data_IF_751102737686
#
_entry.id   IF_751102737686
#
_cell.length_a   1.000
_cell.length_b   1.000
_cell.length_c   1.000
_cell.angle_alpha   90.00
_cell.angle_beta   90.00
_cell.angle_gamma   90.00
#
_symmetry.space_group_name_H-M   'P 1'
#
loop_
_entity.id
_entity.type
_entity.pdbx_description
1 polymer ?
#
# COMPACT_ATOMS: atom_id res chain seq x y z
N UNK A 1 5.95 40.69 6.61
CA UNK A 1 7.49 40.84 6.72
C UNK A 1 7.69 39.53 7.14
N UNK A 2 8.78 38.44 6.41
CA UNK A 2 9.47 37.32 7.47
C UNK A 2 11.00 37.53 7.78
N UNK A 3 11.40 37.56 8.58
CA UNK A 3 12.84 37.01 9.27
C UNK A 3 12.71 35.84 10.28
N UNK A 4 12.41 34.91 10.19
CA UNK A 4 13.01 33.50 10.30
C UNK A 4 14.19 32.83 10.43
N UNK A 5 15.47 33.26 10.54
CA UNK A 5 16.95 33.02 10.28
C UNK A 5 17.37 31.75 10.80
N UNK A 6 17.02 30.34 10.23
CA UNK A 6 17.38 29.35 11.17
C UNK A 6 17.92 28.01 9.82
N UNK A 7 18.60 28.97 8.60
CA UNK A 7 19.14 27.89 7.39
C UNK A 7 19.72 26.91 8.05
N UNK A 8 21.21 27.98 8.37
CA UNK A 8 22.78 27.40 8.56
C UNK A 8 22.73 27.05 10.03
N UNK A 9 23.70 26.24 9.82
CA UNK A 9 24.50 26.34 11.41
C UNK A 9 26.18 26.20 10.99
N UNK A 10 26.79 26.88 12.03
CA UNK A 10 28.13 27.05 11.48
C UNK A 10 29.08 26.72 12.49
N UNK A 11 30.26 25.87 12.96
CA UNK A 11 30.91 25.53 13.63
C UNK A 11 32.61 26.41 13.57
N UNK A 12 32.65 27.02 14.19
CA UNK A 12 34.00 27.65 14.45
C UNK A 12 34.48 27.57 15.19
N UNK A 13 36.27 27.04 15.42
CA UNK A 13 36.97 26.48 16.21
C UNK A 13 38.03 27.64 16.68
N UNK A 14 37.71 28.61 17.76
CA UNK A 14 38.96 29.30 17.90
C UNK A 14 39.87 29.16 18.98
N UNK A 15 40.98 29.42 19.59
CA UNK A 15 42.44 29.32 20.14
C UNK A 15 42.46 30.96 21.07
N UNK A 16 42.29 30.48 22.39
CA UNK A 16 42.44 32.09 23.05
C UNK A 16 43.88 32.00 23.66
N UNK A 17 44.88 33.28 22.78
CA UNK A 17 45.93 33.63 22.78
C UNK A 17 46.23 34.34 23.78
N UNK A 18 45.10 34.73 24.77
CA UNK A 18 45.58 35.98 25.31
C UNK A 18 43.74 36.90 26.03
N UNK A 19 44.41 37.84 26.59
CA UNK A 19 43.22 38.25 27.30
C UNK A 19 42.01 38.86 27.00
N UNK A 20 42.16 39.26 25.86
CA UNK A 20 41.31 39.30 24.38
C UNK A 20 42.12 39.05 23.50
N UNK A 21 42.46 37.99 22.97
CA UNK A 21 42.72 38.06 21.49
C UNK A 21 42.34 35.89 21.42
N UNK A 22 41.68 36.28 20.33
CA UNK A 22 41.47 34.57 19.69
C UNK A 22 42.56 34.57 18.30
N UNK A 23 42.41 33.47 17.80
CA UNK A 23 42.83 32.92 16.74
C UNK A 23 42.26 31.65 16.33
N UNK A 24 41.53 31.72 15.35
CA UNK A 24 40.75 30.56 14.54
C UNK A 24 41.98 29.22 13.97
N UNK A 25 41.50 28.62 14.77
CA UNK A 25 42.40 27.31 14.32
C UNK A 25 41.77 26.58 13.09
N UNK A 26 40.38 26.36 13.22
CA UNK A 26 40.06 25.61 12.18
C UNK A 26 38.85 26.54 11.16
N UNK A 27 38.99 25.98 9.84
CA UNK A 27 38.13 26.83 8.82
C UNK A 27 36.61 26.30 9.53
N UNK A 28 35.58 27.75 9.26
CA UNK A 28 34.16 27.27 9.89
C UNK A 28 33.65 26.53 8.72
N UNK A 29 32.86 25.55 9.54
CA UNK A 29 32.37 24.37 8.43
C UNK A 29 31.10 24.25 8.93
N UNK A 30 29.89 24.29 8.28
CA UNK A 30 28.69 24.43 8.64
C UNK A 30 27.80 24.50 7.17
N UNK A 31 26.45 24.16 6.78
CA UNK A 31 25.82 23.89 5.73
C UNK A 31 24.03 24.09 6.38
N UNK A 32 23.29 23.44 5.56
CA UNK A 32 21.88 24.23 5.85
C UNK A 32 21.22 22.52 6.29
N UNK A 33 21.65 22.50 7.81
CA UNK A 33 21.80 21.82 8.74
C UNK A 33 20.48 22.22 9.88
N UNK A 34 19.93 23.71 9.96
CA UNK A 34 19.68 24.15 10.68
C UNK A 34 17.74 23.93 11.11
N UNK A 35 17.02 24.32 11.59
CA UNK A 35 15.77 24.29 12.17
C UNK A 35 14.90 24.58 10.72
N UNK A 36 15.33 24.89 10.15
CA UNK A 36 14.27 25.35 8.61
C UNK A 36 14.50 23.55 7.80
N UNK A 37 15.36 22.98 8.07
CA UNK A 37 15.55 21.76 7.28
C UNK A 37 14.43 20.53 8.15
N UNK A 38 14.13 20.51 9.42
CA UNK A 38 13.02 19.83 10.43
C UNK A 38 12.04 20.70 9.63
N UNK A 39 11.76 22.31 9.47
CA UNK A 39 10.56 22.40 8.68
C UNK A 39 10.02 21.54 7.81
N UNK A 40 10.99 21.82 6.94
CA UNK A 40 10.80 20.63 5.42
C UNK A 40 10.41 19.64 5.51
N UNK A 41 10.98 18.84 6.58
CA UNK A 41 10.66 17.22 6.55
C UNK A 41 9.39 17.30 7.01
N UNK A 42 9.02 17.96 8.24
CA UNK A 42 7.35 17.88 8.60
C UNK A 42 6.55 17.80 7.79
N UNK A 43 6.91 19.21 6.49
CA UNK A 43 6.19 19.57 5.62
C UNK A 43 5.79 18.32 4.66
N UNK A 44 7.13 17.60 4.07
CA UNK A 44 7.29 16.48 3.19
C UNK A 44 6.14 15.06 4.29
N UNK A 45 6.31 15.11 5.47
CA UNK A 45 5.23 14.00 6.28
C UNK A 45 3.93 14.56 6.12
N UNK A 46 3.52 15.70 5.86
CA UNK A 46 2.04 16.58 5.66
C UNK A 46 1.64 15.88 4.94
N UNK A 47 2.49 16.41 3.55
CA UNK A 47 1.90 15.89 2.41
C UNK A 47 1.70 14.39 2.47
N UNK A 48 3.14 13.73 2.69
CA UNK A 48 2.89 12.48 2.59
C UNK A 48 1.46 11.65 3.14
N UNK A 49 1.24 12.29 4.39
CA UNK A 49 0.05 12.07 5.08
C UNK A 49 -1.42 12.16 4.41
N UNK A 50 -1.51 13.88 3.88
CA UNK A 50 -2.67 14.27 3.47
C UNK A 50 -2.69 14.42 1.62
N UNK A 51 -1.75 14.19 0.98
CA UNK A 51 -1.88 14.07 -0.35
C UNK A 51 -1.28 15.98 -0.39
N UNK A 52 -0.64 16.18 -1.28
CA UNK A 52 0.04 17.29 -1.93
C UNK A 52 -2.10 19.09 -2.46
N UNK A 53 -2.40 17.80 -2.91
CA UNK A 53 -3.79 18.88 -3.03
C UNK A 53 -4.44 19.10 -1.50
N UNK A 54 -4.45 18.43 -0.53
CA UNK A 54 -5.25 18.64 0.38
C UNK A 54 -4.47 20.20 1.20
N UNK A 55 -3.10 19.61 1.07
CA UNK A 55 -2.57 20.79 2.02
C UNK A 55 -2.49 21.84 1.19
N UNK A 56 -2.49 22.38 -0.31
CA UNK A 56 -2.80 23.36 -1.08
C UNK A 56 -4.22 24.05 -0.78
N UNK A 57 -5.17 23.05 -1.03
CA UNK A 57 -6.07 23.33 -0.54
C UNK A 57 -6.65 24.48 0.60
N UNK A 58 -6.32 23.72 2.14
CA UNK A 58 -5.78 24.54 3.01
C UNK A 58 -5.13 25.35 3.18
N UNK A 59 -4.27 25.21 2.43
CA UNK A 59 -2.78 26.88 2.15
C UNK A 59 -4.12 27.79 1.75
N UNK A 60 -5.02 27.86 0.77
CA UNK A 60 -5.58 28.45 -0.36
C UNK A 60 -6.87 29.22 0.96
N UNK A 61 -7.70 28.37 1.37
CA UNK A 61 -9.00 28.33 1.33
C UNK A 61 -8.80 28.50 2.95
N UNK A 62 -8.12 28.17 4.30
CA UNK A 62 -7.91 27.81 5.52
C UNK A 62 -6.68 28.21 5.92
N UNK A 63 -6.39 29.69 5.88
CA UNK A 63 -4.73 29.98 5.88
C UNK A 63 -4.88 30.26 7.33
N UNK A 64 -5.68 30.63 7.82
CA UNK A 64 -5.57 30.42 9.61
C UNK A 64 -5.45 29.16 10.04
N UNK A 65 -5.90 28.04 9.66
CA UNK A 65 -5.75 26.61 9.92
C UNK A 65 -4.09 26.33 10.27
N UNK A 66 -3.98 26.45 8.74
CA UNK A 66 -2.95 25.99 8.04
C UNK A 66 -1.89 27.17 9.15
N UNK A 67 -1.74 28.09 9.19
CA UNK A 67 -0.71 28.46 10.32
C UNK A 67 -0.78 28.30 11.28
N UNK A 68 -2.08 28.22 12.20
CA UNK A 68 -1.98 27.52 13.66
C UNK A 68 -1.28 26.20 13.64
N UNK A 69 -1.53 25.41 12.87
CA UNK A 69 -0.54 24.18 12.50
C UNK A 69 0.48 24.04 12.72
N UNK A 70 1.05 25.29 11.77
CA UNK A 70 2.81 25.83 11.91
C UNK A 70 3.20 26.14 13.14
N UNK A 71 2.95 26.94 13.62
CA UNK A 71 3.04 27.82 14.51
C UNK A 71 2.82 26.94 15.56
N UNK A 72 1.87 25.59 15.87
CA UNK A 72 1.92 24.76 17.30
C UNK A 72 3.32 24.09 17.15
N UNK A 73 3.65 23.35 15.56
CA UNK A 73 4.94 22.70 15.53
C UNK A 73 6.21 23.68 15.71
N UNK A 74 6.42 24.69 15.37
CA UNK A 74 7.24 25.40 15.57
C UNK A 74 7.37 25.63 17.04
N UNK A 75 6.69 25.92 17.83
CA UNK A 75 6.62 26.06 19.04
C UNK A 75 7.03 24.77 19.90
N UNK A 76 6.74 23.76 19.55
CA UNK A 76 6.78 22.53 20.09
C UNK A 76 8.05 21.98 19.66
N UNK A 77 8.70 22.10 18.36
CA UNK A 77 9.95 21.87 17.84
C UNK A 77 11.22 23.03 19.07
N UNK A 78 10.77 24.11 19.19
CA UNK A 78 11.88 24.71 19.85
C UNK A 78 12.02 24.55 21.40
N UNK A 79 10.56 23.64 21.90
CA UNK A 79 10.85 23.68 23.22
C UNK A 79 11.18 22.11 23.45
N UNK A 80 11.82 21.13 22.53
CA UNK A 80 12.39 20.23 22.67
C UNK A 80 13.31 19.99 23.64
N UNK A 81 13.30 19.22 24.99
CA UNK A 81 14.19 18.86 25.88
C UNK A 81 15.11 18.28 25.96
N UNK A 82 14.46 16.91 25.49
CA UNK A 82 14.67 15.18 25.91
C UNK A 82 14.67 14.29 24.69
N UNK A 83 14.78 13.30 24.22
CA UNK A 83 14.46 12.24 23.19
C UNK A 83 12.95 11.38 23.78
N UNK A 84 12.57 11.88 24.96
CA UNK A 84 11.12 10.94 25.50
C UNK A 84 9.96 11.91 25.26
N UNK A 85 10.46 13.22 25.15
CA UNK A 85 8.97 13.92 25.11
C UNK A 85 8.00 13.58 24.09
N UNK A 86 6.79 13.52 23.87
CA UNK A 86 5.83 13.52 23.42
C UNK A 86 5.15 14.56 22.23
N UNK A 87 5.81 14.95 21.21
CA UNK A 87 4.99 15.67 20.43
C UNK A 87 3.53 16.07 20.17
N UNK A 88 2.81 16.70 20.72
CA UNK A 88 1.43 16.67 20.18
C UNK A 88 0.74 17.64 19.26
N UNK A 89 0.35 17.45 18.08
CA UNK A 89 -0.14 18.02 17.16
C UNK A 89 -1.53 17.97 16.95
N UNK A 90 -2.01 18.88 17.03
CA UNK A 90 -3.79 19.09 16.53
C UNK A 90 -3.45 19.40 15.23
N UNK A 91 -4.61 18.68 14.57
CA UNK A 91 -5.22 18.51 13.02
C UNK A 91 -5.86 19.55 13.33
N UNK A 92 -6.37 20.58 12.44
CA UNK A 92 -7.44 21.41 12.29
C UNK A 92 -8.60 21.02 11.48
N UNK A 93 -10.07 20.72 12.10
CA UNK A 93 -10.89 20.20 11.68
C UNK A 93 -11.20 20.61 10.35
N UNK A 94 -10.75 21.32 9.83
CA UNK A 94 -10.69 21.80 8.53
C UNK A 94 -10.03 21.29 7.18
N UNK A 95 -9.22 20.67 7.82
CA UNK A 95 -8.21 19.83 7.16
C UNK A 95 -9.11 18.07 6.99
N UNK A 96 -9.09 17.86 8.06
CA UNK A 96 -9.52 16.49 8.13
C UNK A 96 -11.38 16.92 7.28
N UNK A 97 -11.95 17.72 6.93
CA UNK A 97 -13.03 17.94 6.26
C UNK A 97 -12.66 18.34 4.46
N UNK A 98 -11.82 18.91 4.20
CA UNK A 98 -11.40 18.86 3.05
C UNK A 98 -10.55 17.72 2.19
N UNK A 99 -9.81 16.87 3.02
CA UNK A 99 -9.30 15.55 3.18
C UNK A 99 -10.06 14.43 2.60
N UNK A 100 -11.82 14.54 3.60
CA UNK A 100 -12.48 13.53 3.19
C UNK A 100 -13.33 13.69 1.95
N UNK A 101 -13.74 15.27 2.14
CA UNK A 101 -14.27 15.58 0.83
C UNK A 101 -13.75 15.16 -0.72
N UNK A 102 -12.38 15.20 -0.55
CA UNK A 102 -11.62 14.70 -1.67
C UNK A 102 -11.62 13.30 -1.91
N UNK A 103 -11.68 12.64 -1.27
CA UNK A 103 -11.87 11.04 -1.29
C UNK A 103 -12.58 10.77 -1.44
N UNK A 104 -13.99 11.18 -1.27
CA UNK A 104 -15.43 11.13 -1.17
C UNK A 104 -15.77 11.57 -2.60
N UNK A 105 -15.46 12.72 -3.10
CA UNK A 105 -15.66 13.22 -4.60
C UNK A 105 -14.95 12.66 -5.18
N UNK A 106 -14.15 11.76 -5.49
CA UNK A 106 -12.88 10.86 -5.97
C UNK A 106 -13.68 9.63 -6.14
N UNK A 107 -14.37 9.15 -4.77
CA UNK A 107 -15.09 8.05 -4.92
C UNK A 107 -16.04 8.12 -6.11
N UNK A 108 -17.07 8.74 -5.88
CA UNK A 108 -18.16 8.94 -6.87
C UNK A 108 -18.16 9.62 -7.76
N UNK A 109 -17.18 9.99 -8.42
CA UNK A 109 -16.71 9.81 -9.71
C UNK A 109 -16.58 8.68 -10.33
N UNK A 110 -16.17 7.73 -9.91
CA UNK A 110 -16.41 6.26 -10.58
C UNK A 110 -17.72 6.11 -10.68
N UNK A 111 -17.65 5.58 -12.42
CA UNK A 111 -18.55 5.20 -13.00
C UNK A 111 -19.17 3.90 -12.85
N UNK A 112 -18.63 2.92 -11.91
CA UNK A 112 -18.94 1.97 -11.28
C UNK A 112 -19.76 2.05 -9.67
N UNK A 113 -20.03 2.94 -9.47
CA UNK A 113 -20.71 3.77 -8.82
C UNK A 113 -22.05 4.11 -9.00
N UNK A 114 -22.31 4.88 -10.21
CA UNK A 114 -23.23 5.64 -11.11
C UNK A 114 -24.79 5.19 -10.41
N UNK A 115 -24.89 3.58 -10.50
CA UNK A 115 -26.38 3.22 -10.24
C UNK A 115 -26.16 2.74 -8.48
N UNK A 116 -25.49 3.36 -7.44
CA UNK A 116 -25.38 3.45 -6.21
C UNK A 116 -26.78 4.39 -5.44
N UNK A 117 -27.55 4.16 -4.82
CA UNK A 117 -28.49 4.39 -4.14
C UNK A 117 -28.17 4.40 -2.61
N UNK A 118 -27.56 3.88 -2.23
CA UNK A 118 -27.52 3.88 -0.31
C UNK A 118 -25.58 3.90 -0.27
N UNK A 119 -25.97 5.10 0.74
CA UNK A 119 -24.42 4.66 1.57
C UNK A 119 -24.19 4.36 3.18
N UNK A 120 -24.00 3.31 3.69
CA UNK A 120 -24.30 2.88 4.94
C UNK A 120 -23.06 2.94 5.15
N UNK A 121 -23.16 3.99 6.26
CA UNK A 121 -22.13 4.67 7.46
C UNK A 121 -22.05 3.57 8.86
N UNK A 122 -20.36 2.99 9.30
CA UNK A 122 -20.25 1.95 10.01
C UNK A 122 -19.32 2.42 10.35
N UNK A 123 -18.85 1.84 11.31
CA UNK A 123 -17.67 1.75 12.49
C UNK A 123 -17.97 2.61 13.74
N UNK A 124 -17.07 3.42 14.57
CA UNK A 124 -17.00 3.80 15.73
C UNK A 124 -17.27 5.24 15.29
N UNK A 125 -16.28 5.96 14.45
CA UNK A 125 -15.97 7.80 13.85
C UNK A 125 -17.70 7.48 12.90
N UNK A 126 -18.40 6.44 12.64
CA UNK A 126 -20.01 7.51 11.89
C UNK A 126 -20.65 7.40 13.18
N UNK A 127 -20.53 7.40 14.55
CA UNK A 127 -21.38 7.99 15.30
C UNK A 127 -21.35 10.15 15.64
N UNK A 128 -19.93 9.99 14.94
CA UNK A 128 -20.13 11.81 15.25
C UNK A 128 -21.06 12.29 14.32
N UNK A 129 -22.09 12.81 15.11
CA UNK A 129 -22.73 13.94 14.51
C UNK A 129 -22.36 14.94 12.55
N UNK A 130 -20.90 15.74 13.29
CA UNK A 130 -20.43 16.27 12.61
C UNK A 130 -20.12 15.64 10.80
N UNK A 131 -19.36 14.19 11.39
CA UNK A 131 -19.05 13.87 10.04
C UNK A 131 -20.58 13.42 9.03
N UNK A 132 -21.45 12.98 9.91
CA UNK A 132 -22.60 12.28 9.11
C UNK A 132 -22.92 13.46 8.71
N UNK A 133 -23.30 14.68 9.43
CA UNK A 133 -23.67 15.63 8.64
C UNK A 133 -22.65 16.65 7.47
N UNK A 134 -21.93 16.89 7.30
CA UNK A 134 -20.61 16.72 6.33
C UNK A 134 -21.29 16.03 5.30
N UNK A 135 -20.72 14.29 5.55
CA UNK A 135 -21.30 13.12 4.49
C UNK A 135 -22.60 13.45 3.78
N UNK A 136 -24.02 14.14 4.66
CA UNK A 136 -24.97 14.28 4.27
C UNK A 136 -25.34 15.28 3.10
N UNK A 137 -24.78 16.46 3.58
CA UNK A 137 -24.46 17.83 3.09
C UNK A 137 -23.82 17.18 1.32
N UNK A 138 -23.28 16.75 1.51
CA UNK A 138 -22.32 16.66 0.39
C UNK A 138 -22.57 15.58 -0.47
N UNK A 139 -23.43 13.95 -0.19
CA UNK A 139 -23.52 13.23 -0.87
C UNK A 139 -25.67 12.72 -0.46
N UNK A 140 -25.86 13.54 0.16
CA UNK A 140 -27.07 12.90 0.01
C UNK A 140 -28.31 13.33 -0.67
N UNK A 141 -27.84 14.10 -1.60
CA UNK A 141 -28.60 14.55 -3.41
C UNK A 141 -28.46 13.23 -3.87
N UNK A 142 -27.37 12.61 -3.54
CA UNK A 142 -27.20 11.50 -4.96
C UNK A 142 -27.39 10.16 -4.36
N UNK A 143 -27.21 9.86 -2.74
CA UNK A 143 -27.19 8.50 -2.10
C UNK A 143 -28.07 8.60 -1.24
N UNK A 144 -29.02 7.94 -0.23
CA UNK A 144 -29.35 7.76 0.75
C UNK A 144 -28.63 7.40 1.93
N UNK A 145 -28.26 8.11 2.80
CA UNK A 145 -27.12 7.84 4.07
C UNK A 145 -27.68 7.39 5.25
N UNK A 146 -27.56 6.11 5.40
CA UNK A 146 -28.06 5.90 6.71
C UNK A 146 -27.24 4.96 7.64
N UNK A 147 -27.14 5.63 8.94
CA UNK A 147 -26.50 4.92 10.10
C UNK A 147 -27.06 4.02 10.42
N UNK A 148 -26.66 2.96 10.81
CA UNK A 148 -27.24 1.79 11.80
C UNK A 148 -27.30 2.46 12.93
N UNK A 149 -28.36 1.93 13.87
CA UNK A 149 -28.51 2.13 15.67
C UNK A 149 -27.05 1.83 16.83
N UNK A 150 -26.53 0.93 16.13
CA UNK A 150 -24.76 0.87 16.57
C UNK A 150 -24.46 0.74 15.61
N UNK A 151 -23.78 1.71 14.97
CA UNK A 151 -22.26 1.74 13.81
C UNK A 151 -21.13 1.52 14.32
N UNK A 152 -20.67 1.85 15.27
CA UNK A 152 -19.82 1.30 15.99
C UNK A 152 -19.18 -0.55 15.86
N UNK A 153 -20.60 -1.12 16.31
CA UNK A 153 -20.60 -2.99 16.19
C UNK A 153 -21.19 -2.99 14.59
N UNK A 154 -22.06 -2.65 14.21
CA UNK A 154 -21.92 -3.37 12.46
C UNK A 154 -21.42 -4.09 11.74
N UNK A 155 -20.22 -3.69 12.11
CA UNK A 155 -19.23 -4.73 11.71
C UNK A 155 -18.72 -5.65 12.33
N UNK A 156 -18.87 -5.84 13.54
CA UNK A 156 -18.98 -7.14 14.41
C UNK A 156 -19.63 -7.91 14.10
N UNK A 157 -21.21 -7.49 14.15
CA UNK A 157 -22.23 -8.00 13.75
C UNK A 157 -22.64 -8.43 12.34
N UNK A 158 -22.55 -8.06 11.58
CA UNK A 158 -22.07 -8.92 10.13
C UNK A 158 -20.13 -9.43 10.21
N UNK A 159 -19.47 -9.43 10.77
CA UNK A 159 -18.58 -10.60 10.76
C UNK A 159 -19.11 -11.70 11.36
N UNK A 160 -19.95 -12.05 12.39
CA UNK A 160 -21.12 -12.70 13.16
C UNK A 160 -21.43 -13.76 12.06
N UNK A 161 -22.33 -12.80 11.15
CA UNK A 161 -23.42 -13.08 10.14
C UNK A 161 -22.79 -13.58 9.00
N UNK A 162 -22.02 -13.35 8.74
CA UNK A 162 -20.62 -14.35 7.76
C UNK A 162 -20.28 -15.32 8.00
N UNK A 163 -20.25 -15.49 9.32
CA UNK A 163 -19.53 -16.65 9.91
C UNK A 163 -20.80 -17.66 9.55
N UNK A 164 -21.83 -17.31 9.65
CA UNK A 164 -23.24 -18.88 9.94
C UNK A 164 -23.23 -18.65 8.02
N UNK A 165 -23.10 -17.38 7.69
CA UNK A 165 -23.96 -17.67 6.28
C UNK A 165 -22.96 -17.08 5.48
N UNK A 166 -22.02 -17.20 5.00
CA UNK A 166 -20.29 -16.95 3.91
C UNK A 166 -21.32 -16.76 2.77
N UNK A 167 -22.49 -17.30 1.91
CA UNK A 167 -22.53 -16.97 0.50
C UNK A 167 -23.56 -16.00 0.76
N UNK A 168 -23.77 -15.06 1.12
CA UNK A 168 -24.60 -13.81 2.04
C UNK A 168 -23.47 -12.88 0.51
N UNK A 169 -22.33 -12.66 0.57
CA UNK A 169 -21.29 -12.27 -0.06
C UNK A 169 -20.56 -13.11 -1.40
N UNK A 170 -21.54 -12.25 -2.75
CA UNK A 170 -21.39 -13.13 -4.22
C UNK A 170 -19.97 -13.01 -4.57
N UNK A 171 -19.22 -11.68 -4.06
CA UNK A 171 -17.56 -11.59 -5.18
C UNK A 171 -17.25 -10.24 -3.91
N UNK A 172 -16.33 -10.40 -4.76
CA UNK A 172 -15.22 -9.12 -4.06
C UNK A 172 -14.39 -8.78 -5.60
N UNK A 173 -13.96 -7.66 -4.84
CA UNK A 173 -12.84 -6.74 -5.92
C UNK A 173 -11.66 -6.94 -5.15
N UNK A 174 -10.56 -7.75 -6.25
CA UNK A 174 -9.32 -7.79 -5.39
C UNK A 174 -8.34 -6.24 -5.48
N UNK A 175 -7.83 -7.02 -4.13
CA UNK A 175 -7.06 -5.40 -3.70
C UNK A 175 -5.94 -5.57 -4.00
N UNK A 176 -4.90 -6.50 -4.98
CA UNK A 176 -3.71 -6.47 -5.23
C UNK A 176 -3.79 -7.98 -6.30
N UNK A 177 -2.28 -7.69 -6.76
CA UNK A 177 -2.44 -8.65 -8.40
C UNK A 177 -1.78 -9.85 -7.95
N UNK A 178 -1.92 -10.77 -7.64
CA UNK A 178 -2.11 -12.62 -7.38
C UNK A 178 -1.16 -12.82 -8.90
N UNK A 179 -0.39 -13.42 -8.45
CA UNK A 179 0.35 -14.86 -9.18
C UNK A 179 1.53 -15.70 -8.48
N UNK A 180 2.44 -16.03 -9.54
CA UNK A 180 3.59 -17.03 -9.43
C UNK A 180 4.72 -16.20 -9.63
N UNK A 181 5.93 -16.40 -9.32
CA UNK A 181 7.13 -16.42 -9.85
C UNK A 181 7.46 -17.54 -10.87
N UNK A 182 7.84 -17.10 -12.01
CA UNK A 182 7.86 -18.28 -13.43
C UNK A 182 8.89 -18.11 -13.93
N UNK A 183 9.55 -18.96 -14.75
CA UNK A 183 11.00 -18.74 -14.78
C UNK A 183 10.49 -19.06 -16.41
N UNK A 184 10.90 -18.80 -17.45
CA UNK A 184 11.44 -18.79 -18.78
C UNK A 184 12.00 -18.32 -19.66
N UNK A 185 12.22 -18.78 -21.30
CA UNK A 185 13.09 -17.89 -21.61
C UNK A 185 13.20 -16.46 -21.91
N UNK A 186 14.23 -15.62 -21.89
CA UNK A 186 14.59 -14.48 -22.13
C UNK A 186 13.15 -13.88 -23.98
N UNK A 187 12.53 -13.21 -23.61
CA UNK A 187 11.91 -12.84 -25.36
C UNK A 187 12.91 -11.21 -25.42
N UNK A 188 13.47 -10.89 -26.39
CA UNK A 188 13.77 -9.52 -26.57
C UNK A 188 12.65 -8.99 -27.75
N UNK A 189 12.59 -7.54 -26.94
CA UNK A 189 11.89 -6.85 -27.26
C UNK A 189 10.51 -6.93 -26.53
N UNK A 190 10.17 -7.83 -25.51
CA UNK A 190 9.32 -7.61 -24.58
C UNK A 190 9.72 -7.78 -23.23
N UNK A 191 10.37 -8.22 -22.77
CA UNK A 191 11.47 -8.52 -21.20
C UNK A 191 12.23 -7.17 -21.33
N UNK A 192 12.37 -6.19 -20.58
CA UNK A 192 13.21 -5.39 -19.98
C UNK A 192 15.03 -6.28 -20.18
N UNK A 193 15.73 -5.00 -20.94
CA UNK A 193 17.31 -5.72 -21.37
C UNK A 193 18.49 -5.51 -20.20
N UNK A 194 17.86 -5.00 -19.01
CA UNK A 194 18.41 -5.40 -17.70
C UNK A 194 17.91 -6.81 -17.24
N UNK A 195 17.01 -7.69 -17.59
CA UNK A 195 16.70 -9.01 -17.04
C UNK A 195 17.46 -9.74 -18.01
N UNK A 196 18.02 -9.60 -19.05
CA UNK A 196 18.97 -10.45 -20.05
C UNK A 196 19.91 -10.97 -19.57
N UNK A 197 19.80 -12.27 -19.55
CA UNK A 197 20.41 -13.21 -18.82
C UNK A 197 22.08 -13.27 -19.92
N UNK A 198 23.27 -13.34 -18.61
CA UNK A 198 24.70 -12.93 -18.96
C UNK A 198 25.29 -14.29 -20.27
N UNK A 199 25.26 -15.66 -20.20
CA UNK A 199 25.70 -16.76 -21.00
C UNK A 199 24.32 -17.82 -20.94
N UNK A 200 24.38 -18.12 -22.35
CA UNK A 200 24.38 -19.60 -22.82
C UNK A 200 22.92 -19.91 -22.91
N UNK A 201 22.20 -20.57 -21.43
CA UNK A 201 21.18 -20.74 -21.48
C UNK A 201 20.34 -19.23 -20.64
N UNK A 202 19.39 -18.77 -21.60
CA UNK A 202 18.40 -17.30 -21.79
C UNK A 202 17.71 -17.52 -20.82
N UNK A 203 17.29 -18.07 -19.39
CA UNK A 203 15.89 -18.00 -18.73
C UNK A 203 15.93 -16.79 -18.07
N UNK A 204 15.40 -16.44 -17.60
CA UNK A 204 14.77 -15.00 -16.16
C UNK A 204 13.88 -16.02 -15.51
N UNK A 205 14.22 -15.61 -14.32
CA UNK A 205 13.30 -16.65 -12.82
C UNK A 205 12.46 -15.60 -12.52
N UNK A 206 11.97 -14.53 -12.55
CA UNK A 206 11.35 -14.06 -11.56
C UNK A 206 10.43 -12.64 -12.74
N UNK A 207 9.67 -12.97 -13.34
CA UNK A 207 8.68 -13.29 -14.51
C UNK A 207 7.12 -13.18 -13.30
N UNK A 208 6.35 -12.27 -13.53
CA UNK A 208 5.41 -12.31 -12.87
C UNK A 208 4.16 -13.20 -13.49
N UNK A 209 3.83 -14.36 -13.77
CA UNK A 209 2.66 -14.74 -13.62
C UNK A 209 1.48 -14.59 -13.08
N UNK A 210 0.88 -13.72 -14.06
CA UNK A 210 -0.88 -13.25 -13.39
C UNK A 210 -1.82 -14.15 -13.42
N UNK A 211 -2.40 -14.58 -12.01
CA UNK A 211 -3.58 -14.92 -12.01
C UNK A 211 -5.17 -14.14 -11.59
N UNK A 212 -4.84 -13.37 -10.85
CA UNK A 212 -5.89 -12.40 -10.38
C UNK A 212 -5.26 -10.73 -10.51
N UNK A 213 -5.83 -10.18 -10.80
CA UNK A 213 -5.73 -8.78 -11.25
C UNK A 213 -6.53 -7.73 -9.89
N UNK A 214 -5.40 -6.88 -9.76
CA UNK A 214 -5.56 -5.68 -8.94
C UNK A 214 -7.35 -4.85 -9.27
N UNK A 215 -8.21 -4.96 -9.13
CA UNK A 215 -9.45 -4.57 -9.12
C UNK A 215 -10.29 -5.56 -10.02
N UNK A 216 -9.98 -7.20 -10.23
CA UNK A 216 -10.36 -7.99 -10.56
C UNK A 216 -11.93 -8.34 -9.90
N UNK A 217 -13.08 -8.49 -10.25
CA UNK A 217 -14.15 -9.34 -9.73
C UNK A 217 -14.04 -10.62 -9.39
N UNK A 218 -13.66 -10.86 -8.42
CA UNK A 218 -13.54 -12.26 -8.25
C UNK A 218 -14.87 -13.14 -7.26
N UNK A 219 -15.16 -14.26 -7.52
CA UNK A 219 -16.72 -14.88 -7.00
C UNK A 219 -16.47 -15.62 -5.74
N UNK A 220 -17.11 -15.90 -4.75
CA UNK A 220 -17.01 -15.99 -3.72
C UNK A 220 -17.14 -17.79 -3.82
N UNK A 221 -15.46 -18.58 -3.34
CA UNK A 221 -15.89 -20.12 -4.04
C UNK A 221 -15.33 -20.57 -5.31
N UNK A 222 -15.14 -19.33 -6.55
CA UNK A 222 -14.53 -20.27 -7.41
C UNK A 222 -13.34 -19.78 -7.25
N UNK A 223 -12.39 -20.73 -8.51
CA UNK A 223 -11.22 -20.52 -9.02
C UNK A 223 -11.28 -19.60 -9.61
N UNK A 224 -9.83 -19.09 -10.29
CA UNK A 224 -10.13 -18.38 -11.58
C UNK A 224 -9.68 -19.40 -12.58
N UNK A 225 -9.00 -19.41 -14.10
CA UNK A 225 -8.61 -20.00 -15.31
C UNK A 225 -7.36 -20.64 -14.62
N UNK A 226 -7.62 -21.72 -14.94
CA UNK A 226 -6.07 -22.51 -14.39
C UNK A 226 -5.02 -22.33 -15.54
N UNK A 227 -3.39 -21.78 -14.81
CA UNK A 227 -2.72 -21.90 -15.77
C UNK A 227 -1.43 -22.89 -15.67
N UNK A 228 -0.87 -23.70 -16.95
CA UNK A 228 -0.58 -24.63 -16.79
C UNK A 228 0.85 -24.39 -16.87
N UNK A 229 1.97 -25.08 -16.76
CA UNK A 229 3.43 -25.00 -16.15
C UNK A 229 4.14 -26.39 -16.29
N UNK A 230 5.04 -26.21 -16.53
CA UNK A 230 5.93 -27.57 -17.12
C UNK A 230 7.67 -27.16 -16.42
N UNK A 231 8.07 -28.23 -16.17
CA UNK A 231 9.41 -28.69 -15.63
C UNK A 231 10.71 -27.80 -16.32
N UNK A 232 10.91 -26.81 -15.72
CA UNK A 232 12.27 -26.09 -16.88
C UNK A 232 13.62 -26.99 -17.23
N UNK A 233 13.51 -28.40 -16.71
CA UNK A 233 14.76 -29.41 -17.35
C UNK A 233 14.55 -30.64 -17.02
N UNK A 234 15.19 -31.35 -17.85
CA UNK A 234 14.68 -32.57 -18.34
C UNK A 234 15.18 -33.41 -16.61
N UNK A 235 14.34 -34.01 -15.90
CA UNK A 235 14.41 -34.88 -14.72
C UNK A 235 14.69 -33.98 -13.46
N UNK A 236 13.71 -32.85 -13.89
CA UNK A 236 13.61 -31.64 -12.40
C UNK A 236 12.77 -32.73 -11.61
N UNK A 237 12.94 -32.76 -10.50
CA UNK A 237 12.84 -33.62 -8.63
C UNK A 237 11.56 -32.80 -8.35
N UNK A 238 11.40 -32.00 -7.97
CA UNK A 238 10.38 -30.45 -7.35
C UNK A 238 10.03 -29.65 -8.50
N UNK A 239 8.93 -28.99 -8.15
CA UNK A 239 8.80 -27.59 -8.82
C UNK A 239 8.45 -27.00 -7.39
N UNK A 240 8.58 -25.75 -7.52
CA UNK A 240 8.76 -24.57 -6.38
C UNK A 240 7.58 -23.64 -7.51
N UNK A 241 6.61 -23.32 -7.00
CA UNK A 241 5.72 -22.70 -6.98
C UNK A 241 5.50 -21.17 -6.07
N UNK A 242 5.88 -20.27 -6.09
CA UNK A 242 6.63 -18.84 -5.14
C UNK A 242 5.26 -17.91 -5.90
N UNK A 243 4.83 -17.85 -4.66
CA UNK A 243 3.36 -16.72 -4.74
C UNK A 243 3.68 -15.35 -3.68
N UNK A 244 3.04 -14.41 -5.06
CA UNK A 244 3.47 -12.90 -4.85
C UNK A 244 2.03 -12.37 -5.08
N UNK A 245 1.68 -11.17 -4.19
CA UNK A 245 1.12 -10.12 -4.09
C UNK A 245 1.72 -9.03 -4.81
N UNK A 246 1.14 -7.99 -5.72
CA UNK A 246 1.59 -6.55 -6.14
C UNK A 246 0.34 -5.95 -6.06
N UNK A 247 1.55 -4.26 -5.38
CA UNK A 247 0.39 -3.27 -5.33
C UNK A 247 -0.15 -2.71 -6.56
N UNK A 248 0.58 -3.09 -7.65
CA UNK A 248 0.75 -2.95 -9.29
C UNK A 248 -0.90 -3.68 -9.96
N UNK A 249 -1.41 -2.93 -11.40
CA UNK A 249 -2.10 -3.94 -11.76
C UNK A 249 -1.68 -4.90 -12.52
N UNK A 250 -0.71 -5.24 -13.06
CA UNK A 250 -0.02 -5.49 -14.26
C UNK A 250 1.62 -5.45 -13.83
N UNK A 251 1.86 -6.09 -13.00
CA UNK A 251 3.88 -6.29 -12.81
C UNK A 251 3.92 -7.28 -13.57
N UNK A 252 5.53 -6.61 -13.94
CA UNK A 252 5.57 -7.55 -15.13
C UNK A 252 7.09 -8.79 -14.20
N UNK A 253 7.30 -8.46 -13.12
CA UNK A 253 8.14 -9.12 -12.35
C UNK A 253 7.72 -9.47 -10.94
N UNK A 254 8.35 -10.14 -10.47
CA UNK A 254 8.45 -10.13 -8.75
C UNK A 254 9.39 -9.11 -8.18
N UNK A 255 10.57 -8.93 -8.87
CA UNK A 255 11.47 -8.16 -8.27
C UNK A 255 10.70 -6.28 -8.24
N UNK A 256 9.71 -6.10 -8.91
CA UNK A 256 9.28 -5.18 -9.31
C UNK A 256 9.04 -4.31 -7.42
N UNK A 257 9.42 -2.76 -7.58
CA UNK A 257 8.35 -1.92 -6.20
C UNK A 257 7.35 -2.52 -6.18
N UNK A 258 6.85 -2.73 -5.15
CA UNK A 258 5.21 -3.17 -4.34
C UNK A 258 5.08 -4.76 -4.69
N UNK A 259 5.89 -5.85 -4.83
CA UNK A 259 5.72 -6.76 -4.67
C UNK A 259 6.05 -7.54 -3.46
N UNK A 260 5.27 -8.54 -3.22
CA UNK A 260 5.56 -8.84 -2.08
C UNK A 260 5.63 -10.39 -1.79
N UNK A 261 6.62 -11.36 -1.59
CA UNK A 261 6.35 -12.59 -1.41
C UNK A 261 5.56 -13.84 -0.39
N UNK A 262 4.07 -14.33 -0.91
CA UNK A 262 3.67 -14.75 0.14
C UNK A 262 3.96 -15.63 0.77
N UNK A 263 4.50 -16.88 -0.18
CA UNK A 263 5.15 -18.26 0.61
C UNK A 263 5.21 -18.91 -0.75
N UNK A 264 5.46 -20.21 -0.71
CA UNK A 264 5.87 -20.95 -1.75
C UNK A 264 5.06 -22.55 -1.38
N UNK A 265 5.28 -23.10 -2.24
CA UNK A 265 4.29 -24.67 -2.49
C UNK A 265 5.52 -24.93 -3.42
N UNK A 266 5.66 -26.51 -2.98
CA UNK A 266 6.67 -27.27 -3.41
C UNK A 266 5.94 -28.99 -3.69
N UNK A 267 6.18 -28.87 -5.09
CA UNK A 267 6.06 -30.41 -5.43
C UNK A 267 7.00 -31.29 -5.89
N UNK A 268 6.70 -32.32 -5.25
CA UNK A 268 7.90 -33.58 -5.47
C UNK A 268 7.34 -34.05 -6.78
N UNK A 269 8.11 -33.98 -7.86
CA UNK A 269 8.22 -34.62 -9.14
C UNK A 269 9.04 -35.65 -9.57
N UNK A 270 9.85 -36.33 -8.42
CA UNK A 270 10.42 -37.85 -8.23
C UNK A 270 9.91 -39.05 -8.78
N UNK A 271 8.54 -39.29 -9.46
CA UNK A 271 7.89 -40.29 -10.00
C UNK A 271 7.74 -40.29 -11.06
N UNK A 272 8.59 -41.20 -11.74
CA UNK A 272 9.41 -41.96 -13.22
C UNK A 272 8.25 -41.34 -14.07
N UNK A 273 7.09 -41.57 -13.93
CA UNK A 273 5.96 -42.22 -14.85
C UNK A 273 4.95 -40.81 -16.19
N UNK A 274 5.75 -39.72 -16.04
CA UNK A 274 5.44 -38.79 -17.16
C UNK A 274 6.36 -38.10 -17.94
N UNK A 275 6.56 -38.52 -18.99
CA UNK A 275 7.34 -37.43 -19.90
C UNK A 275 6.88 -36.61 -19.93
N UNK A 276 5.42 -35.89 -19.38
CA UNK A 276 5.09 -34.35 -19.96
C UNK A 276 5.00 -33.43 -18.43
N UNK A 277 5.17 -34.10 -17.52
CA UNK A 277 5.48 -32.99 -16.20
C UNK A 277 4.49 -32.11 -15.65
N UNK A 278 3.36 -31.97 -16.56
CA UNK A 278 2.45 -30.97 -16.59
C UNK A 278 1.92 -30.93 -15.38
N UNK A 279 2.21 -29.81 -14.69
CA UNK A 279 1.16 -28.64 -13.68
C UNK A 279 0.37 -27.93 -14.23
N UNK A 280 -0.80 -27.88 -13.11
CA UNK A 280 -2.32 -26.98 -13.25
C UNK A 280 -1.87 -26.50 -12.23
N UNK A 281 -1.87 -24.94 -12.28
CA UNK A 281 -2.06 -23.76 -11.10
C UNK A 281 -3.29 -23.22 -11.32
N UNK A 282 -4.08 -23.69 -9.94
CA UNK A 282 -5.47 -22.23 -9.91
C UNK A 282 -5.42 -21.72 -8.60
N UNK A 283 -5.74 -20.28 -8.74
CA UNK A 283 -5.84 -19.48 -7.49
C UNK A 283 -7.20 -19.03 -6.95
N UNK A 284 -8.00 -19.55 -5.72
CA UNK A 284 -9.16 -18.72 -5.60
C UNK A 284 -8.76 -17.53 -4.46
N UNK A 285 -9.05 -15.95 -4.31
CA UNK A 285 -8.45 -14.91 -4.06
C UNK A 285 -9.86 -14.13 -3.57
N UNK A 286 -10.80 -14.91 -3.20
CA UNK A 286 -12.28 -14.65 -3.28
C UNK A 286 -12.36 -14.67 -1.86
N UNK A 287 -11.89 -15.86 -0.70
CA UNK A 287 -12.20 -15.81 0.33
C UNK A 287 -11.62 -14.73 1.64
N UNK A 288 -11.39 -15.47 2.95
CA UNK A 288 -10.52 -14.19 3.93
C UNK A 288 -9.23 -14.82 3.38
N UNK A 289 -8.92 -16.13 3.13
CA UNK A 289 -7.24 -16.22 2.61
C UNK A 289 -7.32 -16.73 1.28
N UNK A 290 -6.19 -16.40 0.61
CA UNK A 290 -5.71 -17.09 -0.59
C UNK A 290 -5.47 -18.54 -0.71
N UNK A 291 -6.46 -19.18 -1.64
CA UNK A 291 -6.39 -20.88 -2.20
C UNK A 291 -5.71 -21.21 -3.30
N UNK A 292 -4.66 -21.58 -2.65
CA UNK A 292 -3.93 -22.25 -4.18
C UNK A 292 -3.74 -23.62 -4.41
N UNK A 293 -4.35 -24.24 -5.68
CA UNK A 293 -3.89 -25.36 -5.81
C UNK A 293 -3.50 -26.22 -7.20
N UNK A 294 -2.66 -26.61 -6.91
CA UNK A 294 -1.61 -27.30 -7.83
C UNK A 294 -1.85 -28.53 -8.09
N UNK A 295 -2.25 -29.27 -9.49
CA UNK A 295 -2.47 -30.35 -9.72
C UNK A 295 -1.43 -30.93 -10.81
N UNK A 296 -0.96 -32.29 -10.37
CA UNK A 296 -0.39 -32.90 -11.16
C UNK A 296 -1.33 -33.68 -12.27
N UNK A 297 -0.63 -33.47 -13.92
CA UNK A 297 -2.39 -33.88 -14.58
C UNK A 297 -1.88 -35.45 -14.88
N UNK A 298 -0.64 -36.23 -14.41
CA UNK A 298 -0.56 -37.49 -14.69
C UNK A 298 -1.21 -38.08 -13.90
N UNK A 299 -0.49 -37.99 -12.56
CA UNK A 299 -0.80 -38.65 -11.59
C UNK A 299 -2.28 -38.20 -10.98
N UNK A 300 -2.61 -37.10 -10.97
CA UNK A 300 -3.91 -36.23 -10.87
C UNK A 300 -3.96 -36.19 -9.36
N UNK A 301 -2.52 -35.68 -8.47
CA UNK A 301 -2.50 -35.42 -7.24
C UNK A 301 -2.87 -34.32 -6.93
N UNK A 302 -2.80 -33.44 -6.04
CA UNK A 302 -3.31 -32.39 -5.94
C UNK A 302 -2.82 -31.75 -4.62
N UNK A 303 -1.99 -30.82 -4.64
CA UNK A 303 -0.95 -29.88 -3.90
C UNK A 303 -1.68 -28.47 -3.36
N UNK A 304 -2.13 -28.13 -2.00
CA UNK A 304 -2.75 -26.67 -1.51
C UNK A 304 -1.98 -26.29 -0.86
N UNK A 305 -2.14 -24.88 -0.81
CA UNK A 305 -1.75 -24.04 -0.30
C UNK A 305 -2.72 -22.70 0.43
N UNK A 306 -2.08 -22.33 1.39
CA UNK A 306 -3.17 -21.05 2.08
C UNK A 306 -2.20 -20.47 2.72
N UNK A 307 -2.61 -18.79 1.95
CA UNK A 307 -2.21 -17.35 2.45
C UNK A 307 -3.03 -16.81 2.72
N UNK A 308 -2.49 -15.68 3.76
CA UNK A 308 -3.48 -14.95 4.23
C UNK A 308 -2.68 -13.10 4.32
N UNK A 309 -3.50 -12.78 3.76
CA UNK A 309 -3.77 -11.53 3.57
C UNK A 309 -3.92 -10.80 4.69
N UNK A 310 -1.94 -10.38 5.36
CA UNK A 310 -2.45 -8.75 6.38
C UNK A 310 -2.70 -7.97 5.83
#
# INVERSE_FOLDING_TARGET
>A
MSFFLGGTTDITVHEVTGPNSVKEIHQACGGYWGGNTVNGEFYKFLVKLFGGFVINDVKKNHPADYFELMHNFERNKTSFKEDTDKVTIRIPVAWLDTYKENELDRLFKKQELSGVHTLLAVGGFSESPVLIDAVKQKLGEKVNVIVPRDPGLAVLKGAVMFGFEPGTIKSRVSRYTYGVAMQRHYIGGVDDASKRPSHGDSLIDDVFDIHVKKGQVVEIGHFEPEHTYFPVIDDQKCAHFEFFASEEKDPKYTTEKGCSMLGVLSVDLTRKDSKDGELSLKINASGTEIVAVVKEKATKNEYRAYFCLF
#
